data_IF_695192021986
#
_entry.id   IF_695192021986
#
_cell.length_a   1.000
_cell.length_b   1.000
_cell.length_c   1.000
_cell.angle_alpha   90.00
_cell.angle_beta   90.00
_cell.angle_gamma   90.00
#
_symmetry.space_group_name_H-M   'P 1'
#
loop_
_entity.id
_entity.type
_entity.pdbx_description
1 polymer ?
#
# COMPACT_ATOMS: atom_id res chain seq x y z
N UNK A 1 -1.52 -6.86 14.38
CA UNK A 1 0.03 -5.98 14.95
C UNK A 1 0.20 -4.94 14.89
N UNK A 2 -0.53 -4.04 15.68
CA UNK A 2 0.00 -2.90 15.82
C UNK A 2 1.24 -2.21 15.44
N UNK A 3 1.87 -1.22 14.77
CA UNK A 3 3.15 -0.80 14.42
C UNK A 3 3.81 -0.68 15.34
N UNK A 4 4.90 -1.45 15.43
CA UNK A 4 5.61 -1.10 16.46
C UNK A 4 6.62 0.29 17.09
N UNK A 5 6.69 1.15 17.63
CA UNK A 5 7.76 2.50 17.67
C UNK A 5 9.29 1.78 17.16
N UNK A 6 9.29 2.66 16.18
CA UNK A 6 11.04 2.43 15.71
C UNK A 6 11.94 3.45 16.22
N UNK A 7 13.27 3.07 16.85
CA UNK A 7 14.47 4.60 17.26
C UNK A 7 15.19 3.78 16.24
N UNK A 8 15.49 4.91 15.38
CA UNK A 8 16.32 5.17 14.40
C UNK A 8 17.66 6.43 14.81
N UNK A 9 18.72 5.87 14.39
CA UNK A 9 19.59 7.36 15.08
C UNK A 9 19.77 7.83 16.83
N UNK A 10 18.79 7.03 17.38
CA UNK A 10 18.44 8.10 18.81
C UNK A 10 17.20 8.85 18.47
N UNK A 11 16.30 8.56 17.35
CA UNK A 11 14.95 9.51 17.29
C UNK A 11 14.17 8.17 17.30
N UNK A 12 12.58 8.32 18.13
CA UNK A 12 11.34 8.01 18.15
C UNK A 12 10.67 8.14 16.78
N UNK A 13 10.33 7.26 15.82
CA UNK A 13 9.02 6.71 15.14
C UNK A 13 8.35 6.55 15.17
N UNK A 14 6.94 6.98 14.73
CA UNK A 14 5.94 6.15 14.96
C UNK A 14 4.97 6.20 13.36
N UNK A 15 4.82 4.95 13.24
CA UNK A 15 4.06 4.67 11.91
C UNK A 15 3.05 5.50 11.73
N UNK A 16 2.22 5.51 10.44
CA UNK A 16 0.91 6.43 10.28
C UNK A 16 0.08 5.09 10.22
N UNK A 17 -0.83 5.14 11.35
CA UNK A 17 -2.02 3.97 10.88
C UNK A 17 -2.95 4.54 10.40
N UNK A 18 -3.61 5.58 10.09
CA UNK A 18 -4.68 6.34 9.80
C UNK A 18 -3.97 7.38 8.59
N UNK A 19 -4.01 7.13 7.48
CA UNK A 19 -3.87 8.05 6.28
C UNK A 19 -4.82 9.24 5.92
N UNK A 20 -4.04 10.43 5.61
CA UNK A 20 -5.32 11.67 5.20
C UNK A 20 -5.74 11.28 3.84
N UNK A 21 -5.84 11.86 2.94
CA UNK A 21 -6.21 11.70 1.34
C UNK A 21 -5.07 12.26 0.52
N UNK A 22 -4.57 13.51 0.88
CA UNK A 22 -3.50 13.96 0.63
C UNK A 22 -2.23 12.50 0.81
N UNK A 23 -2.33 12.31 2.02
CA UNK A 23 -1.38 10.86 2.37
C UNK A 23 -1.04 9.53 1.38
N UNK A 24 -2.01 9.20 1.03
CA UNK A 24 -2.60 8.38 -0.44
C UNK A 24 -2.02 9.02 -1.37
N UNK A 25 -2.48 10.21 -1.55
CA UNK A 25 -2.05 10.68 -3.13
C UNK A 25 -0.70 10.31 -2.77
N UNK A 26 0.15 11.42 -2.33
CA UNK A 26 1.42 11.23 -2.38
C UNK A 26 2.48 9.53 -2.14
N UNK A 27 1.57 8.84 -1.21
CA UNK A 27 2.36 7.38 -1.60
C UNK A 27 1.92 7.16 -3.03
N UNK A 28 0.80 6.93 -3.42
CA UNK A 28 0.69 6.15 -4.54
C UNK A 28 1.23 6.87 -5.40
N UNK A 29 1.68 8.41 -5.70
CA UNK A 29 2.70 9.35 -6.60
C UNK A 29 4.30 8.56 -6.15
N UNK A 30 4.37 8.30 -4.98
CA UNK A 30 5.90 7.73 -4.82
C UNK A 30 6.30 6.68 -5.85
N UNK A 31 5.02 5.55 -5.21
CA UNK A 31 5.15 4.44 -5.38
C UNK A 31 5.54 4.32 -7.20
N UNK A 32 4.26 5.18 -7.94
CA UNK A 32 4.52 5.10 -9.15
C UNK A 32 5.65 5.84 -9.78
N UNK A 33 6.10 6.64 -9.51
CA UNK A 33 7.81 7.24 -9.73
C UNK A 33 8.82 5.86 -9.09
N UNK A 34 8.69 4.91 -8.64
CA UNK A 34 9.19 4.24 -8.03
C UNK A 34 9.39 3.06 -8.56
N UNK A 35 8.33 3.18 -9.43
CA UNK A 35 7.87 1.46 -10.64
C UNK A 35 7.37 0.40 -9.82
N UNK A 36 6.73 0.88 -8.60
CA UNK A 36 6.20 -0.21 -8.31
C UNK A 36 5.13 -0.94 -9.18
N UNK A 37 5.13 -2.27 -9.32
CA UNK A 37 3.76 -2.91 -9.79
C UNK A 37 3.18 -4.12 -9.41
N UNK A 38 2.13 -3.83 -8.17
CA UNK A 38 1.19 -4.10 -6.95
C UNK A 38 0.33 -5.45 -7.80
N UNK A 39 0.34 -5.27 -9.10
CA UNK A 39 -0.17 -6.63 -9.33
C UNK A 39 0.94 -7.98 -9.45
N UNK A 40 0.57 -8.99 -8.63
CA UNK A 40 1.00 -10.26 -8.44
C UNK A 40 0.71 -10.83 -10.04
N UNK A 41 1.75 -11.54 -10.79
CA UNK A 41 1.73 -12.27 -12.00
C UNK A 41 0.83 -13.51 -11.90
N UNK A 42 0.32 -13.75 -13.01
CA UNK A 42 -0.69 -15.42 -12.73
C UNK A 42 0.42 -16.42 -12.26
N UNK A 43 1.25 -16.32 -12.87
CA UNK A 43 2.46 -17.37 -11.86
C UNK A 43 3.23 -17.55 -11.18
N UNK A 44 3.21 -16.17 -10.48
CA UNK A 44 4.41 -15.76 -9.32
C UNK A 44 3.98 -15.82 -7.84
N UNK A 45 4.87 -16.86 -7.34
CA UNK A 45 4.52 -17.22 -5.98
C UNK A 45 4.12 -16.04 -5.29
N UNK A 46 3.87 -15.93 -3.73
CA UNK A 46 4.04 -14.98 -2.83
C UNK A 46 5.47 -14.39 -2.58
N UNK A 47 6.02 -15.06 -2.33
CA UNK A 47 8.21 -15.01 -2.13
C UNK A 47 8.36 -14.67 -3.25
N UNK A 48 7.85 -14.97 -4.44
CA UNK A 48 8.46 -14.22 -5.69
C UNK A 48 8.62 -12.46 -6.13
N UNK A 49 6.91 -12.36 -5.77
CA UNK A 49 6.31 -11.24 -5.74
C UNK A 49 6.99 -10.21 -4.62
N UNK A 50 7.38 -11.24 -3.47
CA UNK A 50 7.96 -10.26 -2.89
C UNK A 50 9.20 -10.10 -2.97
N UNK A 51 10.46 -10.50 -3.27
CA UNK A 51 11.22 -10.55 -3.77
C UNK A 51 11.01 -9.71 -5.12
N UNK A 52 10.49 -9.28 -5.82
CA UNK A 52 10.12 -8.23 -6.80
C UNK A 52 10.04 -6.99 -6.28
N UNK A 53 9.04 -6.60 -5.68
CA UNK A 53 8.85 -5.10 -5.17
C UNK A 53 9.89 -4.47 -4.17
N UNK A 54 10.27 -5.73 -3.52
CA UNK A 54 11.88 -5.22 -3.02
C UNK A 54 12.85 -5.02 -3.80
N UNK A 55 12.74 -5.97 -5.16
CA UNK A 55 13.52 -5.24 -5.95
C UNK A 55 13.65 -4.31 -6.72
N UNK A 56 12.57 -3.85 -7.29
CA UNK A 56 11.66 -2.73 -7.83
C UNK A 56 11.82 -1.86 -6.76
N UNK A 57 11.82 -1.95 -5.11
CA UNK A 57 12.01 -0.55 -4.25
C UNK A 57 13.40 -0.21 -4.04
N UNK A 58 14.65 -1.15 -4.28
CA UNK A 58 16.01 -1.14 -4.21
C UNK A 58 16.38 -0.31 -5.49
N UNK A 59 15.99 -0.55 -6.19
CA UNK A 59 16.83 -0.33 -7.90
C UNK A 59 15.63 0.82 -8.24
N UNK A 60 14.82 1.77 -7.59
CA UNK A 60 14.41 3.03 -7.88
C UNK A 60 14.93 4.13 -7.01
N UNK A 61 15.61 3.68 -6.42
CA UNK A 61 16.27 4.57 -5.36
C UNK A 61 15.52 5.45 -4.35
N UNK A 62 14.20 5.12 -4.46
CA UNK A 62 12.87 5.53 -3.79
C UNK A 62 12.36 4.95 -1.90
N UNK A 63 13.19 3.80 -1.84
CA UNK A 63 13.12 3.42 -1.10
C UNK A 63 13.23 4.13 0.46
N UNK A 64 13.84 5.19 0.57
CA UNK A 64 13.96 6.49 1.99
C UNK A 64 12.60 6.75 1.96
N UNK A 65 12.23 7.35 0.74
CA UNK A 65 11.04 8.55 0.75
C UNK A 65 9.65 7.54 0.78
N UNK A 66 9.85 6.24 0.19
CA UNK A 66 8.51 5.56 0.51
C UNK A 66 8.85 5.61 2.68
N UNK A 67 10.04 4.37 3.07
CA UNK A 67 9.95 4.93 4.30
C UNK A 67 9.29 5.98 5.42
N UNK A 68 10.09 7.19 4.55
CA UNK A 68 9.77 8.54 5.19
C UNK A 68 8.15 8.77 5.24
N UNK A 69 7.43 8.37 3.96
CA UNK A 69 6.00 8.24 3.86
C UNK A 69 5.04 7.66 4.79
N UNK A 70 5.58 6.32 5.78
CA UNK A 70 4.97 5.22 6.30
C UNK A 70 5.26 5.93 8.22
N UNK A 71 6.20 6.59 8.66
CA UNK A 71 6.24 6.81 9.53
C UNK A 71 7.05 8.55 10.08
N UNK A 72 6.90 8.99 11.05
CA UNK A 72 7.14 10.15 11.52
C UNK A 72 7.83 10.56 12.96
N UNK A 73 8.38 11.54 13.28
CA UNK A 73 9.28 11.33 14.74
C UNK A 73 8.03 11.59 15.41
N UNK A 74 8.28 10.88 16.61
CA UNK A 74 7.12 10.35 17.90
C UNK A 74 6.25 11.76 18.19
N UNK A 75 7.73 13.24 18.44
CA UNK A 75 7.13 14.33 18.86
C UNK A 75 6.66 15.23 17.19
N UNK A 76 6.50 14.98 16.26
CA UNK A 76 5.36 15.47 15.38
C UNK A 76 3.61 15.02 15.35
N UNK A 77 4.09 13.01 15.78
CA UNK A 77 2.91 12.98 15.59
C UNK A 77 2.34 12.25 14.14
N UNK A 78 1.39 11.74 14.49
CA UNK A 78 0.54 10.84 13.01
C UNK A 78 -0.22 11.83 12.05
N UNK A 79 -1.03 13.00 13.38
CA UNK A 79 -1.97 14.43 12.42
C UNK A 79 -0.73 14.93 12.03
N UNK A 80 0.15 15.50 12.53
CA UNK A 80 1.25 16.26 11.50
C UNK A 80 2.12 16.00 10.30
N UNK A 81 1.62 14.93 10.08
CA UNK A 81 1.92 14.20 9.02
C UNK A 81 2.24 15.57 7.93
N UNK A 82 2.86 15.69 7.12
CA UNK A 82 2.95 16.22 5.66
C UNK A 82 3.78 15.53 4.68
N UNK A 83 3.65 16.17 3.21
CA UNK A 83 5.17 15.77 2.47
C UNK A 83 6.09 15.73 2.54
N UNK A 84 6.13 17.31 3.42
CA UNK A 84 7.57 18.09 3.66
C UNK A 84 8.23 17.17 4.68
N UNK A 85 7.53 16.55 6.00
CA UNK A 85 7.83 15.86 7.15
C UNK A 85 8.56 14.63 6.39
N UNK A 86 7.79 13.70 5.71
CA UNK A 86 8.02 12.65 5.03
C UNK A 86 9.43 12.67 4.28
N UNK A 87 9.96 13.68 3.79
CA UNK A 87 11.16 14.21 3.11
C UNK A 87 12.16 14.41 4.07
N UNK A 88 11.60 15.48 5.13
CA UNK A 88 12.59 15.35 6.34
C UNK A 88 12.64 13.82 6.95
N UNK A 89 12.15 13.05 6.79
CA UNK A 89 11.90 11.84 7.76
C UNK A 89 13.51 10.95 6.66
N UNK A 90 12.73 10.65 5.74
CA UNK A 90 13.81 10.37 4.31
C UNK A 90 15.19 10.63 4.38
N UNK A 91 15.52 12.14 4.70
CA UNK A 91 16.88 12.68 4.81
C UNK A 91 17.41 12.36 5.56
N UNK A 92 16.62 11.97 7.35
CA UNK A 92 17.27 11.79 8.42
C UNK A 92 17.59 10.23 8.31
N UNK A 93 16.93 8.99 7.54
CA UNK A 93 17.56 8.08 7.80
C UNK A 93 18.62 7.81 6.73
N UNK A 94 18.76 8.51 5.74
CA UNK A 94 19.54 8.47 4.59
C UNK A 94 20.84 9.05 5.15
N UNK A 95 21.38 9.96 6.18
CA UNK A 95 22.58 9.93 6.83
C UNK A 95 22.79 9.12 8.14
N UNK A 96 21.96 8.31 8.64
CA UNK A 96 22.31 6.78 9.13
C UNK A 96 23.20 6.14 8.75
N UNK A 97 24.37 6.08 9.94
CA UNK A 97 25.67 5.49 9.55
C UNK A 97 26.24 4.37 11.08
N UNK A 98 25.28 3.64 11.93
CA UNK A 98 25.42 3.07 12.55
C UNK A 98 24.83 1.75 12.08
N UNK A 99 25.44 0.75 12.26
CA UNK A 99 25.29 -1.02 11.47
C UNK A 99 23.97 -1.38 11.92
N UNK A 100 23.33 -1.18 13.25
CA UNK A 100 22.28 -0.99 13.77
C UNK A 100 20.97 -0.57 13.38
N UNK A 101 21.18 0.78 13.28
CA UNK A 101 20.04 1.65 12.14
C UNK A 101 20.48 1.52 10.89
N UNK A 102 21.49 0.77 10.28
CA UNK A 102 21.14 0.02 8.80
C UNK A 102 20.09 -1.13 9.02
N UNK A 103 20.71 -2.11 10.20
CA UNK A 103 20.01 -3.40 10.46
C UNK A 103 18.48 -3.32 10.05
N UNK A 104 17.84 -1.77 11.02
CA UNK A 104 16.60 -1.88 11.09
C UNK A 104 16.08 -1.51 10.32
N UNK A 105 16.59 -0.11 9.16
CA UNK A 105 16.41 0.54 8.20
C UNK A 105 15.84 -0.65 7.11
N UNK A 106 16.22 -1.84 6.90
CA UNK A 106 16.60 -3.05 6.02
C UNK A 106 15.08 -3.85 6.38
N UNK A 107 15.04 -3.56 8.07
CA UNK A 107 13.70 -4.58 8.53
C UNK A 107 12.70 -3.53 8.15
N UNK A 108 12.72 -2.36 8.08
CA UNK A 108 11.75 -1.62 7.62
C UNK A 108 10.95 -2.01 6.10
N UNK A 109 12.16 -1.73 5.15
CA UNK A 109 11.79 -2.19 4.08
C UNK A 109 11.18 -3.55 4.09
N UNK A 110 11.45 -4.56 4.56
CA UNK A 110 10.89 -5.95 4.24
C UNK A 110 9.19 -5.88 4.83
N UNK A 111 9.36 -4.98 6.10
CA UNK A 111 7.80 -4.94 7.03
C UNK A 111 7.22 -4.08 5.95
N UNK A 112 7.37 -3.36 5.24
CA UNK A 112 6.68 -2.66 4.17
C UNK A 112 6.04 -3.04 3.42
N UNK A 113 6.80 -4.22 2.62
CA UNK A 113 6.34 -5.10 1.65
C UNK A 113 5.54 -6.12 1.82
N UNK A 114 5.76 -6.63 3.48
CA UNK A 114 4.97 -7.57 3.98
C UNK A 114 3.26 -7.00 4.21
N UNK A 115 3.11 -5.65 5.10
CA UNK A 115 2.03 -4.94 5.45
C UNK A 115 1.14 -4.75 4.08
N UNK A 116 2.11 -4.25 2.47
CA UNK A 116 1.49 -4.29 1.68
C UNK A 116 0.90 -5.53 1.20
N UNK A 117 1.57 -6.57 1.43
CA UNK A 117 0.97 -7.81 0.78
C UNK A 117 -0.23 -8.36 1.56
N UNK A 118 -0.31 -7.82 2.73
CA UNK A 118 -1.21 -8.20 3.63
C UNK A 118 -3.02 -7.12 3.35
N UNK A 119 -2.65 -6.24 3.15
CA UNK A 119 -3.74 -5.07 2.30
C UNK A 119 -3.93 -5.40 1.05
N UNK A 120 -3.38 -5.42 0.64
CA UNK A 120 -3.64 -5.49 -1.38
C UNK A 120 -3.75 -7.23 -1.29
N UNK A 121 -3.77 -8.42 -0.83
CA UNK A 121 -4.22 -9.81 -0.74
C UNK A 121 -5.67 -9.66 -0.24
N UNK A 122 -5.87 -9.08 0.74
CA UNK A 122 -7.11 -9.11 1.29
C UNK A 122 -8.50 -7.48 0.49
N UNK A 123 -7.85 -7.18 -0.19
CA UNK A 123 -8.65 -6.46 -1.33
C UNK A 123 -9.14 -7.15 -2.81
N UNK A 124 -7.74 -7.72 -2.99
CA UNK A 124 -8.20 -8.46 -3.92
C UNK A 124 -8.93 -9.99 -3.75
N UNK A 125 -8.93 -10.35 -2.75
CA UNK A 125 -9.78 -11.50 -2.42
C UNK A 125 -11.39 -11.03 -2.19
N UNK A 126 -11.03 -9.85 -1.64
CA UNK A 126 -12.42 -9.27 -1.01
C UNK A 126 -13.65 -8.79 -2.91
N UNK A 127 -12.68 -8.50 -3.82
CA UNK A 127 -13.04 -7.93 -4.71
C UNK A 127 -13.32 -9.45 -6.33
N UNK A 128 -12.75 -10.57 -5.64
CA UNK A 128 -13.20 -11.52 -6.31
C UNK A 128 -14.47 -12.45 -6.17
N UNK A 129 -14.67 -11.84 -4.80
CA UNK A 129 -15.54 -12.64 -4.19
C UNK A 129 -17.04 -11.48 -4.72
N UNK A 130 -17.20 -10.06 -4.77
CA UNK A 130 -18.05 -9.35 -5.47
C UNK A 130 -18.23 -9.65 -6.54
N UNK A 131 -17.77 -10.11 -7.56
CA UNK A 131 -17.86 -10.65 -8.74
C UNK A 131 -18.45 -12.01 -9.04
N UNK A 132 -19.02 -12.51 -7.96
CA UNK A 132 -19.68 -13.75 -8.17
C UNK A 132 -21.28 -13.43 -7.62
N UNK A 133 -21.19 -12.43 -7.80
CA UNK A 133 -22.74 -11.91 -7.89
C UNK A 133 -23.21 -12.85 -9.20
N UNK A 134 -23.82 -14.19 -9.17
CA UNK A 134 -24.66 -14.69 -10.75
C UNK A 134 -25.81 -13.22 -11.44
N UNK A 135 -25.90 -13.13 -12.58
CA UNK A 135 -27.30 -12.31 -12.82
C UNK A 135 -28.43 -13.28 -12.66
N UNK A 136 -29.25 -13.31 -11.30
CA UNK A 136 -30.26 -14.23 -10.85
C UNK A 136 -31.20 -13.82 -11.56
N UNK A 137 -31.71 -14.92 -12.60
CA UNK A 137 -32.85 -14.41 -13.30
C UNK A 137 -34.09 -13.75 -13.23
N UNK A 138 -34.18 -12.78 -13.98
CA UNK A 138 -35.36 -11.63 -13.56
C UNK A 138 -35.41 -10.79 -15.00
N UNK A 139 -34.87 -11.28 -16.37
CA UNK A 139 -34.91 -10.60 -17.55
C UNK A 139 -36.03 -11.46 -18.37
N UNK A 140 -36.59 -12.21 -18.02
CA UNK A 140 -37.56 -13.04 -19.07
C UNK A 140 -38.99 -12.70 -18.85
N UNK A 141 -38.96 -11.48 -18.04
CA UNK A 141 -40.74 -11.21 -18.30
C UNK A 141 -41.41 -10.03 -18.45
N UNK A 142 -40.19 -9.09 -19.26
CA UNK A 142 -40.98 -8.16 -19.70
C UNK A 142 -41.19 -7.96 -20.95
N UNK A 143 -40.52 -9.34 -22.02
CA UNK A 143 -41.07 -9.14 -23.40
C UNK A 143 -42.47 -9.86 -23.78
N UNK A 144 -43.31 -10.75 -22.94
CA UNK A 144 -44.70 -11.25 -23.22
C UNK A 144 -45.76 -10.65 -22.80
N UNK A 145 -45.63 -9.15 -22.25
CA UNK A 145 -46.53 -7.93 -21.90
C UNK A 145 -47.31 -7.42 -22.85
N UNK A 146 -46.16 -6.93 -23.96
CA UNK A 146 -46.31 -6.26 -24.99
C UNK A 146 -47.00 -6.96 -26.39
N UNK A 147 -47.31 -7.70 -26.65
CA UNK A 147 -47.93 -8.48 -27.27
C UNK A 147 -49.66 -9.38 -27.69
N UNK A 148 -50.11 -9.07 -26.70
CA UNK A 148 -51.54 -9.47 -26.08
C UNK A 148 -52.53 -8.18 -25.78
N UNK A 149 -52.20 -6.86 -26.42
CA UNK A 149 -53.06 -5.85 -26.51
C UNK A 149 -53.33 -5.05 -27.87
N UNK A 150 -52.94 -5.93 -29.38
CA UNK A 150 -53.54 -5.28 -30.47
C UNK A 150 -54.21 -6.01 -30.97
N UNK A 151 -55.64 -6.77 -30.52
CA UNK A 151 -56.61 -7.45 -31.07
C UNK A 151 -58.03 -6.93 -30.38
N UNK A 152 -58.70 -6.51 -30.21
CA UNK A 152 -60.47 -6.56 -30.37
C UNK A 152 -61.12 -4.87 -30.31
#
# INVERSE_FOLDING_TARGET
MSPEKTILGGRTFVPVTESTVEHDLYFHGLAGRAGLRFEKGERETPEDFGARILDETVQSGKALELIGCLMVPEEVGVDGWTPEEARKTAAFIGQLRGDEDKARVRGLILSLLMDFFRCGLASIWTSQSSSRIRPTDSQTEFLTATAAGAAS
#
